data_IF_508585822274
#
_entry.id   IF_508585822274
#
_cell.length_a   1.000
_cell.length_b   1.000
_cell.length_c   1.000
_cell.angle_alpha   90.00
_cell.angle_beta   90.00
_cell.angle_gamma   90.00
#
_symmetry.space_group_name_H-M   'P 1'
#
loop_
_entity.id
_entity.type
_entity.pdbx_description
1 polymer ?
#
# COMPACT_ATOMS: atom_id res chain seq x y z
N UNK A 1 24.01 9.06 -2.78
CA UNK A 1 22.49 8.11 -2.50
C UNK A 1 22.16 8.19 -1.56
N UNK A 2 21.66 8.77 -0.89
CA UNK A 2 20.28 9.17 0.28
C UNK A 2 20.18 10.66 0.05
N UNK A 3 20.53 11.65 -0.81
CA UNK A 3 19.97 12.29 -1.55
C UNK A 3 18.39 12.15 -2.69
N UNK A 4 18.95 11.79 -3.67
CA UNK A 4 17.95 11.41 -4.62
C UNK A 4 16.64 10.61 -4.10
N UNK A 5 16.80 9.67 -3.01
CA UNK A 5 15.81 9.08 -2.02
C UNK A 5 14.88 9.06 -1.41
N UNK A 6 15.23 10.89 -1.03
CA UNK A 6 14.48 11.90 -0.24
C UNK A 6 14.02 12.60 -0.63
N UNK A 7 14.25 12.82 -2.16
CA UNK A 7 13.63 13.86 -3.15
C UNK A 7 12.70 12.87 -3.56
N UNK A 8 12.18 11.55 -4.13
CA UNK A 8 11.56 10.67 -4.86
C UNK A 8 10.25 10.26 -4.31
N UNK A 9 10.57 10.49 -2.61
CA UNK A 9 9.68 10.17 -1.79
C UNK A 9 8.54 10.40 -2.11
N UNK A 10 8.03 12.07 -1.80
CA UNK A 10 7.06 12.85 -1.87
C UNK A 10 6.48 12.13 -3.23
N UNK A 11 7.40 12.34 -4.42
CA UNK A 11 6.66 11.88 -5.62
C UNK A 11 5.98 10.26 -5.62
N UNK A 12 6.87 9.40 -5.12
CA UNK A 12 6.05 7.90 -5.11
C UNK A 12 5.02 7.61 -4.12
N UNK A 13 4.68 8.61 -3.12
CA UNK A 13 3.75 9.30 -2.10
C UNK A 13 2.44 9.76 -3.12
N UNK A 14 2.38 10.62 -4.02
CA UNK A 14 1.41 11.25 -4.64
C UNK A 14 0.94 9.97 -5.82
N UNK A 15 1.59 9.38 -6.29
CA UNK A 15 1.38 8.19 -7.16
C UNK A 15 0.92 7.36 -6.80
N UNK A 16 0.91 6.77 -5.36
CA UNK A 16 0.47 5.77 -4.89
C UNK A 16 -0.67 6.08 -4.30
N UNK A 17 -0.97 7.29 -3.75
CA UNK A 17 -2.26 7.60 -3.42
C UNK A 17 -3.18 7.72 -4.53
N UNK A 18 -2.64 8.50 -5.66
CA UNK A 18 -3.70 8.86 -6.89
C UNK A 18 -3.90 7.24 -7.26
N UNK A 19 -2.67 5.97 -7.71
CA UNK A 19 -3.63 4.86 -7.70
C UNK A 19 -4.38 3.97 -7.16
N UNK A 20 -3.88 4.19 -5.75
CA UNK A 20 -4.80 3.79 -4.62
C UNK A 20 -6.27 4.14 -4.58
N UNK A 21 -6.47 5.69 -4.86
CA UNK A 21 -7.85 6.25 -5.23
C UNK A 21 -8.55 5.57 -6.49
N UNK A 22 -7.97 5.47 -7.36
CA UNK A 22 -8.50 4.73 -8.85
C UNK A 22 -8.49 3.33 -8.87
N UNK A 23 -7.83 2.47 -7.67
CA UNK A 23 -8.07 1.14 -7.96
C UNK A 23 -7.27 0.80 -8.69
N UNK A 24 -6.14 1.61 -9.31
CA UNK A 24 -5.00 0.59 -10.72
C UNK A 24 -3.58 0.55 -9.63
N UNK A 25 -3.79 0.13 -8.76
CA UNK A 25 -2.20 -0.02 -8.61
C UNK A 25 -1.03 -0.67 -9.25
N UNK A 26 -1.91 -1.80 -9.79
CA UNK A 26 -0.82 -2.41 -10.76
C UNK A 26 -0.37 -1.66 -12.10
N UNK A 27 -1.99 -0.95 -12.16
CA UNK A 27 -1.78 -0.50 -14.02
C UNK A 27 -0.60 0.86 -13.60
N UNK A 28 -0.25 1.53 -12.18
CA UNK A 28 0.51 2.55 -12.07
C UNK A 28 1.74 1.60 -11.87
N UNK A 29 2.02 0.77 -11.42
CA UNK A 29 3.39 -0.15 -11.56
C UNK A 29 4.02 -0.34 -12.97
N UNK A 30 3.32 -1.10 -13.71
CA UNK A 30 3.55 -0.82 -14.49
C UNK A 30 3.87 0.39 -15.37
N UNK A 31 3.04 1.16 -15.58
CA UNK A 31 3.70 2.43 -16.23
C UNK A 31 4.64 3.36 -15.58
N UNK A 32 5.30 3.27 -14.73
CA UNK A 32 6.11 3.78 -13.74
C UNK A 32 7.33 2.99 -14.16
N UNK A 33 7.03 1.70 -14.01
CA UNK A 33 8.19 0.92 -14.19
C UNK A 33 8.78 1.33 -15.79
N UNK A 34 8.06 1.66 -16.74
CA UNK A 34 8.45 1.32 -18.06
C UNK A 34 8.95 2.76 -18.17
N UNK A 35 8.45 3.95 -17.94
CA UNK A 35 9.22 5.37 -17.46
C UNK A 35 10.44 5.40 -16.88
N UNK A 36 10.70 4.81 -15.77
CA UNK A 36 11.66 4.19 -15.51
C UNK A 36 12.72 3.60 -15.95
N UNK A 37 12.36 2.39 -17.01
CA UNK A 37 13.59 1.86 -17.28
C UNK A 37 13.75 3.19 -18.67
N UNK A 38 13.20 3.57 -19.52
CA UNK A 38 13.52 4.64 -20.41
C UNK A 38 14.12 5.87 -19.50
N UNK A 39 14.50 5.89 -18.21
CA UNK A 39 14.92 6.65 -17.70
C UNK A 39 16.68 6.60 -17.42
N UNK A 40 16.37 4.90 -17.49
CA UNK A 40 18.06 4.24 -17.10
C UNK A 40 18.74 4.25 -18.58
N UNK A 41 18.02 4.42 -19.39
CA UNK A 41 18.64 4.49 -20.90
C UNK A 41 19.36 5.60 -20.96
N UNK A 42 20.73 5.38 -21.11
CA UNK A 42 21.92 7.01 -21.01
C UNK A 42 21.44 7.95 -22.05
N UNK A 43 21.09 7.18 -23.22
CA UNK A 43 20.78 8.62 -24.38
C UNK A 43 19.18 8.90 -23.69
N UNK A 44 18.57 8.66 -23.31
CA UNK A 44 16.80 9.18 -23.18
C UNK A 44 17.25 10.09 -21.94
N UNK A 45 18.04 9.20 -20.97
CA UNK A 45 18.57 10.07 -19.76
C UNK A 45 19.24 11.26 -20.06
N UNK A 46 19.91 11.65 -21.05
CA UNK A 46 20.59 12.96 -21.34
C UNK A 46 19.67 13.62 -21.68
N UNK A 47 18.38 13.10 -23.22
CA UNK A 47 17.31 14.02 -23.81
C UNK A 47 16.75 14.68 -22.53
N UNK A 48 16.14 14.04 -21.64
CA UNK A 48 15.26 13.78 -20.54
C UNK A 48 15.95 15.23 -19.42
N UNK A 49 17.12 14.79 -19.13
CA UNK A 49 18.11 16.41 -18.33
C UNK A 49 18.44 17.18 -18.99
N UNK A 50 17.94 17.50 -20.57
CA UNK A 50 18.20 18.57 -21.43
C UNK A 50 17.55 19.94 -21.33
N UNK A 51 17.70 21.12 -21.17
CA UNK A 51 17.11 21.74 -20.78
C UNK A 51 16.51 22.42 -22.14
N UNK A 52 17.66 21.90 -23.16
CA UNK A 52 16.68 22.67 -24.73
C UNK A 52 15.68 21.87 -25.34
N UNK A 53 15.03 21.27 -24.44
CA UNK A 53 13.78 20.11 -24.65
C UNK A 53 12.51 20.76 -23.65
N UNK A 54 11.44 21.07 -24.40
CA UNK A 54 10.40 21.43 -24.02
C UNK A 54 9.91 20.67 -22.93
N UNK A 55 9.19 20.94 -21.43
CA UNK A 55 8.83 20.10 -20.82
C UNK A 55 8.11 18.61 -21.60
N UNK A 56 6.81 19.27 -22.16
CA UNK A 56 5.98 18.32 -22.87
C UNK A 56 6.61 17.13 -24.05
N UNK A 57 7.66 17.81 -24.46
CA UNK A 57 8.69 16.65 -25.49
C UNK A 57 9.32 15.57 -24.56
N UNK A 58 9.85 16.26 -23.34
CA UNK A 58 10.46 15.30 -22.50
C UNK A 58 9.48 14.41 -21.76
N UNK A 59 8.03 14.79 -21.36
CA UNK A 59 7.52 13.83 -20.98
C UNK A 59 7.05 12.77 -22.40
N UNK A 60 6.61 13.28 -23.55
CA UNK A 60 6.48 12.49 -24.51
C UNK A 60 7.62 11.25 -25.03
N UNK A 61 8.67 11.60 -24.11
CA UNK A 61 9.61 10.06 -24.62
C UNK A 61 9.86 9.29 -22.97
N UNK A 62 9.06 9.62 -22.46
CA UNK A 62 8.57 8.88 -21.19
C UNK A 62 7.02 8.03 -21.40
N UNK A 63 6.42 8.25 -21.91
CA UNK A 63 5.17 8.04 -21.90
C UNK A 63 4.77 6.60 -22.30
N UNK A 64 4.44 5.57 -21.87
CA UNK A 64 3.70 4.41 -22.02
C UNK A 64 3.00 4.76 -23.38
N UNK A 65 3.49 3.79 -24.71
CA UNK A 65 2.27 3.99 -26.20
C UNK A 65 1.06 3.78 -25.87
N UNK A 66 0.38 3.18 -24.92
CA UNK A 66 -0.93 3.02 -25.49
C UNK A 66 -1.81 4.22 -24.27
N UNK A 67 -0.31 5.04 -23.51
CA UNK A 67 -1.09 6.26 -22.18
C UNK A 67 -2.05 7.37 -23.53
N UNK A 68 -3.11 7.61 -22.56
CA UNK A 68 -3.71 8.87 -23.23
C UNK A 68 -2.96 10.29 -23.18
N UNK A 69 -2.48 11.39 -23.93
CA UNK A 69 -2.09 12.64 -23.39
C UNK A 69 -2.25 13.16 -22.19
N UNK A 70 -3.87 13.23 -21.98
CA UNK A 70 -4.53 13.87 -21.02
C UNK A 70 -4.91 12.70 -20.12
N UNK A 71 -3.93 12.12 -19.78
CA UNK A 71 -4.50 10.98 -18.90
C UNK A 71 -3.90 11.40 -17.37
N UNK A 72 -3.87 10.70 -15.88
CA UNK A 72 -3.89 10.99 -14.60
C UNK A 72 -2.54 10.93 -14.43
N UNK A 73 -1.81 10.05 -15.19
CA UNK A 73 -0.43 9.71 -15.30
C UNK A 73 0.52 10.56 -15.89
N UNK A 74 0.10 10.86 -17.07
CA UNK A 74 0.70 12.24 -17.70
C UNK A 74 0.43 13.61 -17.15
N UNK A 75 -0.47 13.77 -16.25
CA UNK A 75 -0.67 15.15 -15.73
C UNK A 75 0.87 14.86 -14.09
N UNK A 76 0.39 13.58 -13.63
CA UNK A 76 1.83 13.39 -13.09
C UNK A 76 3.48 13.59 -13.40
N UNK A 77 3.38 12.94 -14.77
CA UNK A 77 4.77 13.31 -15.02
C UNK A 77 4.54 14.94 -15.19
N UNK A 78 3.75 15.45 -15.67
CA UNK A 78 4.19 17.10 -16.20
C UNK A 78 4.11 17.67 -14.35
N UNK A 79 3.99 17.55 -13.47
CA UNK A 79 4.24 18.07 -12.66
C UNK A 79 5.80 17.70 -11.77
N UNK A 80 6.59 16.64 -11.85
CA UNK A 80 7.65 16.12 -12.37
C UNK A 80 8.40 16.93 -13.23
N UNK A 81 8.00 17.08 -14.22
CA UNK A 81 8.95 17.76 -15.41
C UNK A 81 9.26 19.22 -15.66
N UNK A 82 8.11 20.06 -14.46
CA UNK A 82 8.08 21.41 -14.13
C UNK A 82 8.98 21.55 -13.28
N UNK A 83 9.18 20.81 -12.25
CA UNK A 83 10.12 20.69 -11.28
C UNK A 83 11.69 20.15 -11.65
N UNK A 84 11.78 19.76 -12.90
CA UNK A 84 13.20 18.90 -13.71
C UNK A 84 13.33 17.41 -12.84
N UNK A 85 12.30 17.07 -12.03
CA UNK A 85 12.76 15.66 -11.45
C UNK A 85 12.47 14.28 -12.25
N UNK A 86 12.07 14.38 -13.54
CA UNK A 86 12.18 13.13 -13.99
C UNK A 86 12.96 12.06 -14.41
N UNK A 87 13.96 12.18 -14.11
CA UNK A 87 15.55 11.65 -13.86
C UNK A 87 15.30 10.99 -12.38
N UNK A 88 14.75 11.35 -11.44
CA UNK A 88 14.18 10.36 -9.93
C UNK A 88 13.37 9.39 -10.91
N UNK A 89 12.56 9.11 -11.33
CA UNK A 89 11.86 7.79 -11.73
C UNK A 89 12.39 6.66 -11.54
N UNK A 90 13.51 6.44 -11.51
CA UNK A 90 14.28 4.99 -11.14
C UNK A 90 13.64 5.02 -9.62
N UNK A 91 14.28 6.09 -8.91
CA UNK A 91 14.18 5.97 -7.24
C UNK A 91 12.68 5.96 -7.43
N UNK A 92 11.94 6.86 -7.97
CA UNK A 92 10.18 6.96 -7.58
C UNK A 92 9.40 5.57 -7.70
N UNK A 93 9.72 4.45 -9.08
CA UNK A 93 9.62 3.01 -9.08
C UNK A 93 9.96 2.56 -7.62
N UNK A 94 11.47 2.25 -7.08
CA UNK A 94 11.67 1.36 -6.18
C UNK A 94 10.69 2.11 -4.82
N UNK A 95 10.72 3.22 -4.49
CA UNK A 95 9.62 3.46 -3.34
C UNK A 95 8.00 3.36 -3.69
N UNK A 96 8.04 3.27 -4.95
CA UNK A 96 6.56 2.82 -5.02
C UNK A 96 6.16 1.92 -4.86
N UNK A 97 6.96 0.74 -5.50
CA UNK A 97 7.08 -0.66 -4.85
C UNK A 97 6.97 -0.97 -3.30
N UNK A 98 8.22 -0.56 -2.61
CA UNK A 98 8.09 -0.41 -1.59
C UNK A 98 6.32 -0.33 -0.70
N UNK A 99 5.88 0.87 -1.08
CA UNK A 99 4.37 1.16 -0.62
C UNK A 99 3.55 0.32 -1.18
N UNK A 100 3.45 -0.19 -2.56
CA UNK A 100 3.34 -1.36 -3.31
C UNK A 100 2.87 -2.51 -2.16
N UNK A 101 4.09 -3.07 -1.91
CA UNK A 101 4.11 -4.35 -0.77
C UNK A 101 3.68 -4.02 0.48
N UNK A 102 3.92 -2.90 0.89
CA UNK A 102 3.70 -2.57 2.45
C UNK A 102 1.72 -2.35 2.57
N UNK A 103 1.10 -2.00 1.11
CA UNK A 103 0.03 -1.99 1.52
C UNK A 103 -0.61 -3.55 0.68
N UNK A 104 -0.23 -4.06 -0.14
CA UNK A 104 -0.64 -5.62 -0.76
C UNK A 104 -0.05 -6.86 0.42
N UNK A 105 0.65 -6.22 1.26
CA UNK A 105 0.91 -7.51 2.71
C UNK A 105 -0.35 -7.44 3.18
N UNK A 106 -0.96 -8.81 3.34
CA UNK A 106 -1.97 -9.42 4.06
C UNK A 106 -1.51 -9.64 5.29
N UNK A 107 -2.35 -9.11 6.25
CA UNK A 107 -2.32 -9.14 7.91
C UNK A 107 -2.99 -10.35 7.91
N UNK A 108 -1.70 -11.20 8.98
CA UNK A 108 -2.49 -12.48 9.52
C UNK A 108 -2.85 -12.10 10.82
N UNK A 109 -4.01 -12.51 11.10
CA UNK A 109 -4.98 -11.95 12.71
C UNK A 109 -5.12 -13.29 12.93
N UNK A 110 -4.28 -13.68 14.24
CA UNK A 110 -4.64 -14.86 14.79
C UNK A 110 -6.00 -14.70 15.47
N UNK A 111 -6.84 -15.98 15.21
CA UNK A 111 -8.30 -15.80 15.85
C UNK A 111 -8.28 -17.15 17.44
N UNK A 112 -8.00 -16.53 18.42
CA UNK A 112 -8.80 -17.83 19.41
C UNK A 112 -9.71 -17.44 20.05
N UNK A 113 -10.96 -19.14 19.70
CA UNK A 113 -11.72 -18.80 19.30
C UNK A 113 -12.33 -19.68 20.93
N UNK A 114 -13.51 -19.84 21.45
CA UNK A 114 -14.03 -20.99 22.22
C UNK A 114 -14.42 -22.50 21.60
N UNK A 115 -15.19 -21.76 20.22
CA UNK A 115 -16.08 -22.65 19.77
C UNK A 115 -15.50 -22.66 18.39
N UNK A 116 -15.60 -23.87 17.29
CA UNK A 116 -15.74 -23.38 16.20
C UNK A 116 -16.11 -22.26 15.58
N UNK A 117 -15.31 -21.67 14.10
CA UNK A 117 -16.05 -20.67 14.22
C UNK A 117 -16.59 -20.84 12.28
N UNK A 118 -17.96 -21.06 11.97
CA UNK A 118 -18.08 -21.14 10.79
C UNK A 118 -17.77 -20.26 9.80
N UNK A 119 -17.85 -20.94 8.38
CA UNK A 119 -17.67 -20.18 7.01
C UNK A 119 -18.06 -18.86 7.07
N UNK A 120 -19.49 -18.69 7.12
CA UNK A 120 -20.34 -17.22 7.15
C UNK A 120 -19.61 -16.72 8.61
N UNK A 121 -19.09 -16.85 9.27
CA UNK A 121 -18.51 -15.88 10.65
C UNK A 121 -16.84 -15.61 10.27
N UNK A 122 -16.16 -16.69 9.45
CA UNK A 122 -15.13 -15.78 9.35
C UNK A 122 -15.09 -15.08 8.16
N UNK A 123 -15.93 -15.28 7.35
CA UNK A 123 -16.33 -13.99 5.60
C UNK A 123 -16.34 -13.18 6.35
N UNK A 124 -17.51 -12.84 7.91
CA UNK A 124 -17.66 -11.33 7.89
C UNK A 124 -16.88 -11.03 9.00
N UNK A 125 -15.53 -11.46 9.60
CA UNK A 125 -14.24 -11.23 10.61
C UNK A 125 -13.53 -10.80 9.30
N UNK A 126 -13.61 -11.76 8.03
CA UNK A 126 -12.00 -10.79 7.58
C UNK A 126 -12.86 -9.66 6.26
N UNK A 127 -14.21 -8.97 6.28
CA UNK A 127 -14.69 -8.53 5.85
C UNK A 127 -14.52 -6.70 7.06
N UNK A 128 -14.99 -7.12 8.01
CA UNK A 128 -14.94 -5.86 9.09
C UNK A 128 -13.32 -5.65 9.15
N UNK A 129 -12.70 -6.95 9.10
CA UNK A 129 -11.44 -6.64 9.45
C UNK A 129 -10.53 -6.06 8.35
N UNK A 130 -10.89 -6.15 7.44
CA UNK A 130 -10.65 -5.33 6.01
C UNK A 130 -10.84 -4.49 6.38
N UNK A 131 -11.88 -3.94 6.10
CA UNK A 131 -12.65 -2.60 6.39
C UNK A 131 -11.80 -1.82 7.38
N UNK A 132 -11.41 -2.14 8.50
CA UNK A 132 -10.71 -1.24 9.72
C UNK A 132 -9.31 -1.44 8.96
N UNK A 133 -8.40 -2.10 8.80
CA UNK A 133 -7.17 -2.45 8.96
C UNK A 133 -6.54 -2.07 7.00
N UNK A 134 -7.89 -1.79 6.36
CA UNK A 134 -7.38 -1.18 4.86
C UNK A 134 -6.26 -2.53 4.31
N UNK A 135 -6.41 -3.45 4.18
CA UNK A 135 -5.61 -4.42 3.93
C UNK A 135 -5.74 -6.16 4.23
N UNK A 136 -5.55 -6.73 3.01
CA UNK A 136 -5.97 -8.06 2.92
C UNK A 136 -5.63 -8.61 4.01
N UNK A 137 -6.44 -9.15 4.84
CA UNK A 137 -6.97 -10.29 6.32
C UNK A 137 -6.77 -11.32 5.98
N UNK A 138 -5.75 -12.27 6.67
CA UNK A 138 -5.89 -14.07 6.43
C UNK A 138 -5.87 -14.11 8.21
N UNK A 139 -7.18 -15.04 8.23
CA UNK A 139 -7.52 -15.48 9.53
C UNK A 139 -6.61 -16.94 10.06
N UNK A 140 -5.70 -17.39 11.00
CA UNK A 140 -5.43 -18.15 11.13
C UNK A 140 -5.83 -18.38 12.67
N UNK A 141 -6.98 -19.47 12.73
CA UNK A 141 -8.18 -20.18 13.61
C UNK A 141 -7.70 -20.71 14.93
N UNK A 142 -7.39 -20.99 15.86
CA UNK A 142 -6.81 -21.88 17.00
C UNK A 142 -8.29 -21.86 18.09
N UNK A 143 -8.55 -23.07 18.14
CA UNK A 143 -9.50 -23.58 18.96
C UNK A 143 -9.01 -23.57 20.12
N UNK A 144 -9.04 -22.61 21.43
CA UNK A 144 -9.18 -22.32 22.87
C UNK A 144 -10.62 -22.65 23.98
N UNK A 145 -10.75 -23.11 24.55
CA UNK A 145 -12.27 -23.88 25.62
C UNK A 145 -11.88 -22.91 26.20
N UNK A 146 -10.85 -22.69 27.00
CA UNK A 146 -10.53 -22.37 28.02
C UNK A 146 -11.27 -20.82 28.25
N UNK A 147 -11.22 -20.16 27.06
CA UNK A 147 -12.11 -18.76 26.85
C UNK A 147 -13.55 -18.82 27.36
N UNK A 148 -13.99 -20.03 27.61
CA UNK A 148 -15.24 -20.29 27.90
C UNK A 148 -16.55 -19.51 26.89
N UNK A 149 -16.60 -18.22 26.18
CA UNK A 149 -16.87 -18.21 24.74
C UNK A 149 -16.63 -16.92 24.40
N UNK A 150 -16.56 -16.42 23.17
CA UNK A 150 -16.16 -16.02 22.75
C UNK A 150 -14.97 -15.86 21.65
N UNK A 151 -13.79 -14.46 21.19
CA UNK A 151 -12.84 -15.16 20.70
C UNK A 151 -12.05 -13.77 21.02
N UNK A 152 -10.69 -14.08 20.97
CA UNK A 152 -9.58 -12.66 20.67
C UNK A 152 -9.06 -13.30 19.55
N UNK A 153 -8.91 -11.78 19.42
CA UNK A 153 -8.17 -11.31 17.65
C UNK A 153 -6.80 -10.90 18.20
N UNK A 154 -5.69 -11.25 17.48
CA UNK A 154 -4.17 -10.86 17.88
C UNK A 154 -3.80 -10.43 16.47
N UNK A 155 -3.60 -9.10 16.01
CA UNK A 155 -3.05 -8.77 14.92
C UNK A 155 -1.94 -8.24 14.76
N UNK A 156 -1.35 -8.97 15.76
CA UNK A 156 0.41 -8.67 16.14
C UNK A 156 0.58 -7.03 16.92
N UNK A 157 0.82 -5.81 16.35
CA UNK A 157 0.33 -4.71 16.82
C UNK A 157 -1.12 -4.23 17.86
N UNK A 158 -1.87 -4.89 17.50
CA UNK A 158 -3.14 -4.86 18.54
C UNK A 158 -3.82 -6.06 19.19
N UNK A 159 -4.32 -6.23 20.09
CA UNK A 159 -5.04 -7.36 20.50
C UNK A 159 -6.63 -6.86 21.11
N UNK A 160 -7.59 -7.62 20.21
CA UNK A 160 -8.66 -7.41 20.54
C UNK A 160 -9.77 -8.37 21.28
N UNK A 161 -9.81 -8.35 22.87
CA UNK A 161 -10.11 -9.35 23.42
C UNK A 161 -11.52 -8.94 23.80
N UNK A 162 -12.02 -10.11 23.30
CA UNK A 162 -13.89 -10.36 23.29
C UNK A 162 -14.71 -11.91 24.18
N UNK A 163 -13.23 -12.26 25.00
CA UNK A 163 -13.91 -13.39 25.52
C UNK A 163 -14.79 -13.27 26.26
N UNK A 164 -15.59 -14.19 26.84
CA UNK A 164 -15.60 -14.18 28.53
C UNK A 164 -15.04 -14.10 29.69
N UNK A 165 -14.05 -14.56 29.41
CA UNK A 165 -13.03 -15.18 30.23
C UNK A 165 -12.32 -14.11 30.55
N UNK A 166 -11.84 -12.99 29.51
CA UNK A 166 -11.12 -11.51 29.74
C UNK A 166 -12.27 -10.68 30.29
N UNK A 167 -13.59 -11.03 30.20
CA UNK A 167 -14.65 -9.95 30.70
C UNK A 167 -14.74 -9.99 32.41
N UNK A 168 -14.73 -11.55 32.67
CA UNK A 168 -14.88 -11.68 33.77
C UNK A 168 -13.60 -11.44 34.84
N UNK A 169 -12.78 -11.32 33.83
CA UNK A 169 -11.10 -11.32 35.03
C UNK A 169 -11.50 -9.85 34.84
N UNK A 170 -12.10 -8.46 34.23
CA UNK A 170 -11.79 -7.51 34.33
C UNK A 170 -13.06 -6.66 35.12
N UNK A 171 -14.31 -7.93 35.90
CA UNK A 171 -15.31 -7.65 36.51
C UNK A 171 -15.07 -8.22 37.86
N UNK A 172 -13.76 -8.97 37.94
CA UNK A 172 -12.88 -9.04 39.31
C UNK A 172 -11.96 -8.07 39.40
N UNK A 173 -11.31 -7.39 38.91
CA UNK A 173 -10.62 -6.14 39.15
C UNK A 173 -11.22 -5.07 39.73
N UNK A 174 -12.26 -5.06 39.00
CA UNK A 174 -13.48 -3.97 39.08
C UNK A 174 -14.35 -3.87 40.35
N UNK A 175 -14.63 -5.03 41.03
CA UNK A 175 -15.09 -5.82 41.99
C UNK A 175 -14.30 -5.10 43.34
N UNK A 176 -12.70 -5.73 43.20
CA UNK A 176 -12.14 -5.86 44.24
C UNK A 176 -11.23 -4.68 44.44
N UNK A 177 -11.68 -3.15 43.66
CA UNK A 177 -10.89 -2.08 43.52
C UNK A 177 -11.85 -1.27 44.41
#
# INVERSE_FOLDING_TARGET
MSSTITLARPYAKAAFELAQKMGELASWSAKIAQSAALCRDGKISALVSSPRLQPSERIALLLPKDEAPDSTYTHYLSAMAENDRLSLLPDVQSEFEQLRAAAERTLKVNVRSAFPIEASQQQQLIEKLTARFQRAVTLEIVLQPDLIGGAVLDAGSIVIDGSLSGKLARLQTELAA
#
